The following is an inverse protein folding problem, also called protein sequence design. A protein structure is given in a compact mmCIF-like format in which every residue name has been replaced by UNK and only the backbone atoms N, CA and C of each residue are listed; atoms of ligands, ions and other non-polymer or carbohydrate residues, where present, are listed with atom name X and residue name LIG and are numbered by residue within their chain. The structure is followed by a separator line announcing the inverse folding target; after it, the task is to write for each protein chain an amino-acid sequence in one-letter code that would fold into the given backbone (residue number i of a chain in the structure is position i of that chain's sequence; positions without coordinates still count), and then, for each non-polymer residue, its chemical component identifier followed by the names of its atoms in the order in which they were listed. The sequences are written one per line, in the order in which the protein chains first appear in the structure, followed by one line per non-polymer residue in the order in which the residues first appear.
data_IF_348565935733
#
_entry.id   IF_348565935733
#
_cell.length_a   1.000
_cell.length_b   1.000
_cell.length_c   1.000
_cell.angle_alpha   90.00
_cell.angle_beta   90.00
_cell.angle_gamma   90.00
#
_symmetry.space_group_name_H-M   'P 1'
#
loop_
_entity.id
_entity.type
_entity.pdbx_description
1 polymer ?
#
# COMPACT_ATOMS: atom_id res chain seq x y z
N UNK A 1 4.55 11.96 4.27
CA UNK A 1 5.08 10.55 3.65
C UNK A 1 4.02 10.24 2.68
N UNK A 2 4.11 10.10 1.33
CA UNK A 2 3.63 9.19 0.62
C UNK A 2 4.27 7.58 0.71
N UNK A 3 3.40 6.65 0.58
CA UNK A 3 3.62 5.45 0.59
C UNK A 3 3.07 4.60 -0.66
N UNK A 4 3.43 3.74 -1.53
CA UNK A 4 2.87 2.98 -2.20
C UNK A 4 2.97 1.52 -1.90
N UNK A 5 1.95 0.75 -2.38
CA UNK A 5 2.16 -0.76 -1.41
C UNK A 5 1.25 -1.45 -2.79
N UNK A 6 1.91 -2.69 -2.22
CA UNK A 6 -0.04 -3.73 -2.74
C UNK A 6 -0.75 -4.06 -2.46
N UNK A 7 -2.37 -3.30 -2.55
CA UNK A 7 -3.25 -3.85 -2.33
C UNK A 7 -3.88 -4.95 -1.65
N UNK A 8 -4.46 -5.32 -0.51
CA UNK A 8 -4.40 -6.45 -0.02
C UNK A 8 -5.45 -7.50 -0.81
N UNK A 9 -5.41 -7.29 -2.33
CA UNK A 9 -6.12 -7.93 -3.36
C UNK A 9 -5.26 -8.05 -4.33
N UNK A 10 -4.05 -7.22 -4.29
CA UNK A 10 -2.95 -7.24 -5.20
C UNK A 10 -2.46 -8.41 -5.05
N UNK A 11 -1.24 -8.76 -6.26
CA UNK A 11 -0.37 -10.15 -6.39
C UNK A 11 0.69 -10.67 -4.61
N UNK A 12 0.56 -11.86 -5.16
CA UNK A 12 0.89 -12.46 -3.66
C UNK A 12 2.31 -12.41 -3.92
N UNK A 13 2.96 -12.70 -5.01
CA UNK A 13 4.30 -12.10 -5.10
C UNK A 13 4.92 -11.39 -6.19
N UNK A 14 6.42 -10.77 -5.94
CA UNK A 14 7.00 -9.89 -7.25
C UNK A 14 8.45 -10.27 -6.98
N UNK A 15 8.53 -10.27 -8.15
CA UNK A 15 10.13 -11.37 -8.86
C UNK A 15 10.20 -12.41 -8.30
N UNK A 16 9.31 -13.23 -8.18
CA UNK A 16 9.07 -14.87 -7.54
C UNK A 16 9.14 -14.99 -6.12
N UNK A 17 9.28 -13.74 -5.41
CA UNK A 17 9.02 -14.04 -3.73
C UNK A 17 8.08 -12.98 -2.98
N UNK A 18 7.41 -13.81 -2.04
CA UNK A 18 6.32 -13.32 -1.27
C UNK A 18 6.43 -11.92 -1.21
N UNK A 19 5.17 -10.66 -1.20
CA UNK A 19 4.96 -9.57 -0.86
C UNK A 19 4.16 -9.36 0.49
N UNK A 20 4.31 -8.48 1.01
CA UNK A 20 3.38 -8.20 1.74
C UNK A 20 2.37 -7.28 1.49
N UNK A 21 1.06 -7.84 1.84
CA UNK A 21 0.30 -6.89 1.13
C UNK A 21 -1.01 -5.73 1.76
N UNK A 22 -0.73 -4.43 1.73
CA UNK A 22 -2.11 -3.59 3.11
C UNK A 22 -3.23 -3.49 2.29
N UNK A 23 -4.06 -3.11 3.55
CA UNK A 23 -5.47 -2.31 3.39
C UNK A 23 -4.92 -0.86 4.66
N UNK A 24 -5.68 -0.04 4.85
CA UNK A 24 -5.84 1.15 5.77
C UNK A 24 -5.31 0.63 7.06
N UNK A 25 -6.26 -0.58 7.68
CA UNK A 25 -6.23 -1.24 8.76
C UNK A 25 -4.49 -1.78 9.47
N UNK A 26 -4.40 -2.31 7.73
CA UNK A 26 -2.92 -3.38 7.87
C UNK A 26 -1.78 -2.45 8.37
N UNK A 27 -2.07 -1.74 7.48
CA UNK A 27 -0.70 -0.10 7.17
C UNK A 27 -0.78 0.43 7.99
N UNK A 28 -1.83 0.90 8.92
CA UNK A 28 -1.75 1.92 10.32
C UNK A 28 -1.19 0.67 11.23
N UNK A 29 -1.74 -0.51 11.51
CA UNK A 29 -1.12 -1.05 12.48
C UNK A 29 0.61 -1.83 12.38
N UNK A 30 0.98 -1.75 11.08
CA UNK A 30 2.32 -1.75 11.04
C UNK A 30 3.54 -0.72 11.33
N UNK A 31 2.66 0.53 10.73
CA UNK A 31 3.25 1.76 11.16
C UNK A 31 3.10 2.40 12.82
N UNK A 32 2.23 1.92 13.44
CA UNK A 32 2.20 2.32 14.84
C UNK A 32 1.29 3.77 14.86
N UNK A 33 1.39 4.14 15.86
CA UNK A 33 0.85 5.74 16.42
C UNK A 33 2.16 6.49 16.33
N UNK A 34 3.36 6.37 15.21
CA UNK A 34 3.93 7.51 14.93
C UNK A 34 3.39 8.28 13.64
N UNK A 35 2.49 7.64 13.16
CA UNK A 35 1.96 7.97 11.27
C UNK A 35 0.00 8.21 11.82
N UNK A 36 -0.21 9.03 11.52
CA UNK A 36 -1.70 8.91 10.75
C UNK A 36 -1.83 9.09 9.39
N UNK A 37 -2.95 8.15 8.97
CA UNK A 37 -3.35 8.69 7.43
C UNK A 37 -4.30 9.25 7.39
N UNK A 38 -3.51 10.09 6.74
CA UNK A 38 -4.72 11.40 6.25
C UNK A 38 -5.78 11.36 5.17
N UNK A 39 -4.93 10.55 3.87
CA UNK A 39 -5.63 10.42 3.03
C UNK A 39 -5.48 9.08 1.99
N UNK A 40 -5.85 7.86 1.26
CA UNK A 40 -5.48 6.78 0.73
C UNK A 40 -6.37 7.02 -0.84
N UNK A 41 -5.68 6.33 -1.31
CA UNK A 41 -6.23 6.06 -2.97
C UNK A 41 -6.12 4.32 -3.05
N UNK A 42 -6.90 4.09 -3.70
CA UNK A 42 -6.83 2.46 -4.77
C UNK A 42 -6.62 2.63 -5.71
N UNK A 43 -5.30 2.07 -6.61
CA UNK A 43 -5.11 2.24 -7.79
C UNK A 43 -4.97 1.32 -8.37
N UNK A 44 -5.52 0.90 -9.46
CA UNK A 44 -5.51 -0.57 -10.74
C UNK A 44 -4.81 -0.21 -11.93
N UNK A 45 -3.28 -0.33 -11.56
CA UNK A 45 -2.41 -0.51 -12.46
C UNK A 45 -2.34 -1.54 -13.94
N UNK A 46 -2.81 -1.25 -14.87
CA UNK A 46 -2.11 -2.12 -16.09
C UNK A 46 -0.81 -2.34 -16.53
N UNK A 47 -0.28 -3.44 -16.50
CA UNK A 47 1.16 -3.93 -16.65
C UNK A 47 0.93 -4.14 -18.32
N UNK A 48 2.36 -3.88 -18.91
CA UNK A 48 2.60 -3.47 -20.10
C UNK A 48 2.20 -5.19 -20.88
N UNK A 49 2.27 -5.99 -20.16
CA UNK A 49 2.12 -7.43 -20.45
C UNK A 49 0.34 -8.24 -20.43
N UNK A 50 -0.23 -6.97 -19.81
CA UNK A 50 -1.77 -7.12 -20.13
C UNK A 50 -2.35 -7.47 -18.71
N UNK A 51 -1.83 -7.44 -17.77
CA UNK A 51 -2.62 -7.92 -16.67
C UNK A 51 -2.52 -6.61 -15.60
N UNK A 52 -3.63 -6.64 -14.30
CA UNK A 52 -3.89 -5.56 -13.71
C UNK A 52 -3.32 -5.83 -12.33
N UNK A 53 -2.75 -4.87 -12.02
CA UNK A 53 -2.23 -4.56 -10.70
C UNK A 53 -2.86 -3.47 -9.64
N UNK A 54 -3.08 -4.17 -8.51
CA UNK A 54 -3.94 -3.22 -7.18
C UNK A 54 -2.74 -2.72 -6.45
N UNK A 55 -2.72 -1.23 -6.47
CA UNK A 55 -1.78 -0.59 -5.06
C UNK A 55 -2.88 -0.10 -4.68
N UNK A 56 -2.65 0.32 -3.16
CA UNK A 56 -2.47 1.43 -1.92
C UNK A 56 -1.71 2.39 -1.58
N UNK A 57 -2.63 3.17 -2.27
CA UNK A 57 -1.29 4.66 -2.37
C UNK A 57 -2.01 5.49 -0.81
N UNK A 58 -1.00 5.65 -0.01
CA UNK A 58 -1.04 6.45 1.25
C UNK A 58 -0.44 7.71 1.59
N UNK A 59 -1.07 8.87 1.73
CA UNK A 59 -0.79 9.70 2.29
C UNK A 59 -0.34 10.23 3.75
N UNK A 60 0.39 9.81 4.60
CA UNK A 60 0.66 9.64 5.56
C UNK A 60 1.53 11.07 6.47
N UNK A 61 0.72 10.99 7.91
CA UNK A 61 1.34 12.30 8.83
C UNK A 61 2.32 11.85 9.64
N UNK A 62 3.08 12.12 10.13
CA UNK A 62 3.59 12.18 11.32
C UNK A 62 3.55 12.78 12.19
N UNK A 63 2.95 11.67 13.38
CA UNK A 63 2.81 12.38 14.39
C UNK A 63 3.95 12.74 15.09
N UNK A 64 4.17 13.94 15.18
CA UNK A 64 5.76 14.64 15.96
C UNK A 64 6.74 15.60 15.09
N UNK A 65 6.37 16.68 15.10
CA UNK A 65 7.32 18.18 15.64
C UNK A 65 6.30 18.96 16.04
#
# INVERSE_FOLDING_TARGET
MVMSTFAADGPTQCSGLPVVRYDEASLQRELGDHFDLVEHERESHQTPFGTKQEFFNALLRRRDW
#
